data_IF_428035848326
#
_entry.id   IF_428035848326
#
_cell.length_a   1.000
_cell.length_b   1.000
_cell.length_c   1.000
_cell.angle_alpha   90.00
_cell.angle_beta   90.00
_cell.angle_gamma   90.00
#
_symmetry.space_group_name_H-M   'P 1'
#
loop_
_entity.id
_entity.type
_entity.pdbx_description
1 polymer ?
#
# COMPACT_ATOMS: atom_id res chain seq x y z
N UNK A 1 9.53 -54.16 5.90
CA UNK A 1 9.50 -53.58 4.31
C UNK A 1 7.84 -53.56 4.22
N UNK A 2 7.71 -52.53 4.60
CA UNK A 2 5.93 -51.41 3.68
C UNK A 2 6.36 -50.08 3.32
N UNK A 3 7.43 -50.35 2.73
CA UNK A 3 7.11 -49.61 1.00
C UNK A 3 5.62 -48.29 0.82
N UNK A 4 6.15 -47.37 0.98
CA UNK A 4 6.21 -46.86 -0.06
C UNK A 4 4.61 -46.25 -0.47
N UNK A 5 4.01 -45.45 0.42
CA UNK A 5 2.29 -45.08 -0.40
C UNK A 5 2.02 -43.69 0.02
N UNK A 6 3.35 -42.87 -0.38
CA UNK A 6 3.35 -41.44 0.43
C UNK A 6 4.24 -40.83 -1.03
N UNK A 7 3.18 -40.63 -2.13
CA UNK A 7 4.39 -39.90 -3.11
C UNK A 7 3.49 -40.14 -4.20
N UNK A 8 2.15 -39.29 -4.17
CA UNK A 8 1.65 -38.79 -5.33
C UNK A 8 -0.32 -38.45 -4.94
N UNK A 9 -0.03 -36.71 -4.11
CA UNK A 9 -0.83 -36.25 -3.93
C UNK A 9 -0.74 -34.95 -4.77
N UNK A 10 -1.50 -34.30 -5.82
CA UNK A 10 -0.72 -33.10 -6.47
C UNK A 10 -0.49 -32.15 -5.16
N UNK A 11 0.50 -31.04 -5.61
CA UNK A 11 0.89 -30.03 -4.70
C UNK A 11 -0.05 -28.43 -4.34
N UNK A 12 -0.98 -29.17 -3.51
CA UNK A 12 -1.88 -28.25 -3.18
C UNK A 12 -1.17 -27.91 -2.05
N UNK A 13 -0.93 -27.09 -1.55
CA UNK A 13 -0.32 -26.36 -0.07
C UNK A 13 -1.66 -25.90 0.20
N UNK A 14 -1.68 -26.90 1.44
CA UNK A 14 -3.23 -26.37 2.26
C UNK A 14 -3.19 -24.59 2.97
N UNK A 15 -4.05 -24.09 3.28
CA UNK A 15 -3.49 -23.02 4.70
C UNK A 15 -2.76 -23.27 5.82
N UNK A 16 -2.93 -24.74 6.00
CA UNK A 16 -1.50 -25.22 7.45
C UNK A 16 -0.43 -25.37 6.77
N UNK A 17 0.07 -25.66 5.73
CA UNK A 17 1.14 -25.91 5.32
C UNK A 17 1.76 -24.21 5.20
N UNK A 18 0.78 -23.47 4.81
CA UNK A 18 1.52 -21.84 4.39
C UNK A 18 1.65 -20.69 5.78
N UNK A 19 0.89 -21.47 6.70
CA UNK A 19 0.99 -21.35 8.17
C UNK A 19 2.19 -21.99 8.85
N UNK A 20 2.82 -22.83 8.95
CA UNK A 20 3.70 -23.55 8.93
C UNK A 20 5.25 -22.76 8.03
N UNK A 21 4.51 -22.47 7.38
CA UNK A 21 6.31 -21.98 6.38
C UNK A 21 5.98 -20.18 7.02
N UNK A 22 5.25 -19.65 8.26
CA UNK A 22 5.59 -18.75 8.73
C UNK A 22 4.47 -17.38 8.05
N UNK A 23 4.01 -17.30 7.01
CA UNK A 23 3.25 -16.78 6.45
C UNK A 23 1.94 -16.24 7.41
N UNK A 24 1.94 -14.46 7.29
CA UNK A 24 1.01 -13.86 8.00
C UNK A 24 -0.30 -14.01 7.73
N UNK A 25 -1.24 -14.26 8.67
CA UNK A 25 -2.35 -14.58 8.69
C UNK A 25 -3.09 -13.89 7.72
N UNK A 26 -2.70 -12.60 8.13
CA UNK A 26 -3.32 -11.41 7.17
C UNK A 26 -3.19 -11.51 5.21
N UNK A 27 -2.37 -11.97 4.95
CA UNK A 27 -1.86 -12.46 3.89
C UNK A 27 -2.74 -13.98 3.09
N UNK A 28 -2.78 -14.69 4.70
CA UNK A 28 -3.47 -15.90 4.06
C UNK A 28 -5.22 -15.67 3.71
N UNK A 29 -5.84 -14.50 5.08
CA UNK A 29 -6.85 -13.90 4.61
C UNK A 29 -7.01 -13.09 3.11
N UNK A 30 -6.23 -12.27 3.01
CA UNK A 30 -6.43 -11.76 1.59
C UNK A 30 -6.56 -12.64 0.29
N UNK A 31 -5.57 -13.67 0.16
CA UNK A 31 -5.39 -14.85 -0.44
C UNK A 31 -6.92 -15.64 -0.88
N UNK A 32 -7.53 -16.25 0.87
CA UNK A 32 -8.80 -16.33 0.21
C UNK A 32 -9.85 -16.26 0.13
N UNK A 33 -10.11 -14.60 0.31
CA UNK A 33 -11.07 -13.52 -0.31
C UNK A 33 -10.82 -13.46 -1.82
N UNK A 34 -9.65 -13.67 -2.42
CA UNK A 34 -9.38 -13.63 -4.31
C UNK A 34 -9.98 -14.91 -4.65
N UNK A 35 -9.51 -16.55 -3.47
CA UNK A 35 -10.42 -17.47 -3.67
C UNK A 35 -11.78 -17.46 -3.72
N UNK A 36 -12.71 -17.22 -3.29
CA UNK A 36 -13.42 -17.17 -3.16
C UNK A 36 -14.41 -15.93 -4.11
N UNK A 37 -13.47 -14.87 -4.64
CA UNK A 37 -14.22 -13.61 -5.76
C UNK A 37 -13.88 -14.98 -7.05
N UNK A 38 -12.76 -15.84 -7.14
CA UNK A 38 -12.82 -16.13 -8.56
C UNK A 38 -13.96 -17.46 -8.71
N UNK A 39 -14.32 -17.84 -7.84
CA UNK A 39 -15.45 -19.20 -7.49
C UNK A 39 -16.33 -18.52 -7.70
N UNK A 40 -17.08 -17.15 -7.14
CA UNK A 40 -18.03 -16.79 -7.32
C UNK A 40 -18.18 -16.32 -9.02
N UNK A 41 -16.91 -15.65 -9.85
CA UNK A 41 -17.00 -15.73 -11.30
C UNK A 41 -16.98 -16.80 -12.05
N UNK A 42 -16.42 -17.92 -11.17
CA UNK A 42 -16.82 -19.57 -11.84
C UNK A 42 -18.08 -19.91 -11.78
N UNK A 43 -19.42 -19.27 -11.14
CA UNK A 43 -20.88 -19.41 -10.82
C UNK A 43 -20.05 -20.65 -9.88
N UNK A 44 -19.57 -20.71 -9.12
CA UNK A 44 -19.48 -21.40 -7.61
C UNK A 44 -19.80 -21.11 -6.99
N UNK A 45 -20.64 -20.27 -6.30
CA UNK A 45 -21.49 -19.15 -5.18
C UNK A 45 -21.01 -19.99 -4.09
N UNK A 46 -21.77 -21.06 -4.10
CA UNK A 46 -22.94 -21.78 -2.78
C UNK A 46 -21.31 -22.35 -2.31
N UNK A 47 -20.27 -22.60 -3.19
CA UNK A 47 -18.80 -22.81 -2.47
C UNK A 47 -18.01 -21.93 -2.15
N UNK A 48 -18.53 -20.97 -2.38
CA UNK A 48 -17.64 -19.42 -2.08
C UNK A 48 -17.67 -19.41 -0.86
N UNK A 49 -19.27 -19.55 -0.76
CA UNK A 49 -19.69 -19.27 -0.01
C UNK A 49 -20.31 -19.66 1.61
N UNK A 50 -19.23 -21.01 1.29
CA UNK A 50 -19.37 -22.43 2.70
C UNK A 50 -18.67 -21.94 3.49
N UNK A 51 -18.96 -22.81 4.75
CA UNK A 51 -18.66 -22.36 5.98
C UNK A 51 -16.99 -23.04 5.75
N UNK A 52 -17.16 -24.08 5.40
CA UNK A 52 -15.76 -24.81 4.79
C UNK A 52 -14.47 -24.09 4.14
N UNK A 53 -14.71 -22.91 3.60
CA UNK A 53 -13.48 -22.28 3.63
C UNK A 53 -13.43 -20.91 3.97
N UNK A 54 -14.53 -20.80 4.74
CA UNK A 54 -14.71 -19.34 5.62
C UNK A 54 -13.16 -19.49 6.82
N UNK A 55 -12.55 -18.06 6.56
CA UNK A 55 -11.33 -17.72 7.50
C UNK A 55 -11.78 -18.72 8.94
N UNK A 56 -12.87 -18.71 9.26
CA UNK A 56 -12.80 -19.67 10.42
C UNK A 56 -12.63 -20.89 10.57
N UNK A 57 -13.03 -21.78 9.85
CA UNK A 57 -12.86 -23.40 9.12
C UNK A 57 -11.34 -23.37 8.74
N UNK A 58 -10.86 -22.66 8.35
CA UNK A 58 -9.05 -22.68 7.97
C UNK A 58 -8.46 -22.37 9.02
N UNK A 59 -9.03 -21.80 10.03
CA UNK A 59 -7.86 -21.41 11.33
C UNK A 59 -7.19 -20.68 11.09
N UNK A 60 -7.48 -18.98 10.28
CA UNK A 60 -6.64 -17.63 9.46
C UNK A 60 -7.74 -16.58 10.47
N UNK A 61 -8.75 -17.13 11.50
CA UNK A 61 -9.00 -16.07 11.78
C UNK A 61 -8.93 -14.98 13.25
N UNK A 62 -9.11 -13.92 13.21
CA UNK A 62 -8.29 -13.38 14.01
C UNK A 62 -6.85 -12.42 14.19
N UNK A 63 -6.78 -12.30 12.74
CA UNK A 63 -5.91 -11.61 12.59
C UNK A 63 -5.84 -9.72 12.75
N UNK A 64 -5.11 -9.50 13.60
CA UNK A 64 -5.28 -7.99 14.13
C UNK A 64 -5.27 -6.84 12.48
N UNK A 65 -5.89 -5.87 12.87
CA UNK A 65 -6.03 -4.60 11.57
C UNK A 65 -4.98 -3.90 11.86
N UNK A 66 -4.39 -3.88 13.13
CA UNK A 66 -3.27 -3.10 13.40
C UNK A 66 -1.99 -2.58 12.48
N UNK A 67 -1.49 -2.11 11.83
CA UNK A 67 -0.34 -1.95 11.51
C UNK A 67 0.55 -2.26 12.25
N UNK A 68 1.79 -2.89 11.77
CA UNK A 68 3.23 -2.98 12.90
C UNK A 68 4.67 -1.51 12.40
N UNK A 69 3.78 -0.56 10.90
CA UNK A 69 4.38 0.53 10.77
C UNK A 69 4.48 1.46 11.56
N UNK A 70 5.77 2.52 12.20
CA UNK A 70 5.52 3.39 12.64
C UNK A 70 5.92 4.74 12.57
N UNK A 71 5.49 5.75 12.52
CA UNK A 71 5.50 7.08 12.09
C UNK A 71 7.19 7.22 11.84
N UNK A 72 7.63 7.74 11.38
CA UNK A 72 9.15 8.11 10.82
C UNK A 72 9.38 9.58 11.68
N UNK A 73 10.11 9.39 12.53
CA UNK A 73 11.05 10.32 13.52
C UNK A 73 11.74 11.23 12.36
N UNK A 74 11.27 12.52 12.87
CA UNK A 74 12.40 14.01 12.40
C UNK A 74 13.66 13.58 12.06
N UNK A 75 14.50 13.16 13.27
CA UNK A 75 16.05 12.88 13.00
C UNK A 75 15.69 11.55 12.09
N UNK A 76 15.86 10.21 12.08
CA UNK A 76 15.37 9.20 11.15
C UNK A 76 15.64 10.25 9.47
N UNK A 77 14.31 10.91 9.60
CA UNK A 77 14.21 11.61 7.92
C UNK A 77 15.06 12.25 7.83
N UNK A 78 16.04 13.42 8.74
CA UNK A 78 16.80 14.24 8.31
C UNK A 78 18.44 13.02 7.87
N UNK A 79 18.78 11.88 8.28
CA UNK A 79 19.29 11.03 8.32
C UNK A 79 19.66 10.19 6.33
N UNK A 80 18.26 10.37 6.14
CA UNK A 80 17.71 9.69 5.28
C UNK A 80 17.68 10.48 3.65
N UNK A 81 17.57 11.95 4.54
CA UNK A 81 17.77 13.21 3.32
C UNK A 81 19.34 13.25 2.76
N UNK A 82 20.20 13.55 4.02
CA UNK A 82 21.29 13.55 4.08
C UNK A 82 21.81 12.15 2.86
N UNK A 83 21.39 11.17 2.99
CA UNK A 83 22.08 9.80 2.12
C UNK A 83 21.13 9.82 0.65
N UNK A 84 20.15 11.26 0.50
CA UNK A 84 19.39 10.53 -0.54
C UNK A 84 19.90 11.74 -1.48
N UNK A 85 20.64 12.88 -0.78
CA UNK A 85 21.15 14.24 -1.57
C UNK A 85 22.01 13.92 -1.76
N UNK A 86 22.52 12.81 -1.55
CA UNK A 86 24.35 12.11 -1.96
C UNK A 86 24.10 11.01 -3.53
N UNK A 87 23.15 10.02 -3.27
CA UNK A 87 22.70 9.71 -4.09
C UNK A 87 22.13 10.09 -5.71
N UNK A 88 21.28 11.55 -5.45
CA UNK A 88 20.82 12.38 -6.61
C UNK A 88 19.97 13.38 -5.91
N UNK A 89 19.81 14.25 -6.59
CA UNK A 89 19.19 15.96 -6.31
C UNK A 89 17.39 15.43 -6.55
N UNK A 90 17.42 14.67 -7.35
CA UNK A 90 15.93 14.06 -7.98
C UNK A 90 15.15 13.41 -6.41
N UNK A 91 16.55 12.35 -6.23
CA UNK A 91 15.66 11.84 -4.88
C UNK A 91 15.23 12.60 -3.95
N UNK A 92 16.32 13.76 -3.31
CA UNK A 92 15.85 14.35 -2.22
C UNK A 92 14.82 14.90 -2.27
N UNK A 93 14.85 16.18 -3.62
CA UNK A 93 13.35 16.84 -3.80
C UNK A 93 12.13 15.84 -3.49
N UNK A 94 11.76 14.36 -4.32
CA UNK A 94 11.16 13.71 -4.08
C UNK A 94 10.54 13.77 -2.79
N UNK A 95 11.61 12.67 -2.09
CA UNK A 95 11.34 12.86 -0.02
C UNK A 95 10.89 14.33 0.41
N UNK A 96 11.25 15.14 0.00
CA UNK A 96 10.94 16.26 0.62
C UNK A 96 9.34 16.62 -0.06
N UNK A 97 9.10 16.53 -1.24
CA UNK A 97 7.83 17.28 -1.42
C UNK A 97 6.97 15.92 -0.82
N UNK A 98 7.47 14.39 -1.09
CA UNK A 98 6.12 13.57 -0.20
C UNK A 98 6.53 14.07 1.48
N UNK A 99 7.22 14.08 2.30
CA UNK A 99 7.49 14.79 3.74
C UNK A 99 6.36 16.16 3.46
N UNK A 100 6.76 17.05 3.08
CA UNK A 100 5.83 18.37 2.77
C UNK A 100 4.42 18.07 1.95
N UNK A 101 3.79 17.53 1.14
CA UNK A 101 2.37 17.47 1.02
C UNK A 101 1.82 16.35 1.45
N UNK A 102 2.78 15.44 1.69
CA UNK A 102 1.93 13.81 2.69
C UNK A 102 1.91 13.01 1.06
N UNK A 103 2.56 12.92 0.28
CA UNK A 103 2.16 11.83 -1.21
C UNK A 103 2.85 10.73 -1.12
N UNK A 104 2.21 9.82 -1.14
CA UNK A 104 2.71 8.11 -1.10
C UNK A 104 3.62 8.10 -2.47
N UNK A 105 4.56 7.03 -2.01
CA UNK A 105 6.13 6.68 -3.17
C UNK A 105 5.47 7.13 -4.54
N UNK A 106 4.75 6.47 -5.05
CA UNK A 106 4.25 6.60 -6.60
C UNK A 106 4.46 8.09 -6.67
N UNK A 107 3.41 8.87 -6.23
CA UNK A 107 2.98 10.14 -6.50
C UNK A 107 3.94 11.04 -6.03
N UNK A 108 4.66 10.71 -4.96
CA UNK A 108 6.17 11.53 -5.44
C UNK A 108 6.75 11.41 -6.42
N UNK A 109 7.49 10.18 -6.93
CA UNK A 109 8.03 9.73 -7.76
C UNK A 109 7.17 10.65 -9.50
N UNK A 110 6.09 10.07 -9.28
CA UNK A 110 5.50 11.24 -10.74
C UNK A 110 5.20 12.68 -10.46
N UNK A 111 5.22 13.02 -9.68
CA UNK A 111 5.11 14.58 -9.60
C UNK A 111 5.67 15.41 -10.84
N UNK A 112 6.96 15.17 -10.54
CA UNK A 112 7.57 15.94 -11.55
C UNK A 112 6.48 15.86 -13.13
N UNK A 113 5.91 15.24 -13.20
CA UNK A 113 5.25 15.46 -14.52
C UNK A 113 4.09 16.31 -14.44
N UNK A 114 3.63 16.95 -12.69
CA UNK A 114 2.56 17.93 -13.01
C UNK A 114 3.66 19.53 -12.29
N UNK A 115 4.52 19.10 -12.34
CA UNK A 115 5.37 20.66 -11.38
C UNK A 115 5.24 21.95 -12.20
N UNK A 116 4.84 21.45 -14.03
CA UNK A 116 4.60 23.22 -14.75
C UNK A 116 3.24 23.53 -14.23
N UNK A 117 2.04 22.34 -14.12
CA UNK A 117 0.67 22.87 -13.91
C UNK A 117 0.77 23.50 -12.50
N UNK A 118 1.44 22.62 -11.66
CA UNK A 118 1.37 23.32 -10.15
C UNK A 118 2.14 24.36 -10.08
N UNK A 119 2.97 25.02 -10.94
CA UNK A 119 3.82 26.27 -10.57
C UNK A 119 2.81 27.33 -11.61
N UNK A 120 2.10 26.92 -12.39
CA UNK A 120 0.67 28.32 -12.80
C UNK A 120 -0.56 28.17 -11.97
N UNK A 121 -0.51 26.86 -11.02
CA UNK A 121 -1.56 27.50 -10.44
C UNK A 121 -1.22 28.28 -8.43
N UNK A 122 0.01 28.06 -9.01
CA UNK A 122 0.59 28.58 -7.44
C UNK A 122 0.58 30.00 -8.18
N UNK A 123 1.06 30.48 -9.43
CA UNK A 123 0.68 32.02 -9.56
C UNK A 123 -0.64 32.86 -10.35
N UNK A 124 -1.39 31.65 -10.16
CA UNK A 124 -2.43 32.32 -10.21
C UNK A 124 -3.68 32.32 -8.72
N UNK A 125 -2.44 32.01 -7.88
CA UNK A 125 -3.31 31.91 -6.55
C UNK A 125 -4.06 31.45 -6.22
N UNK A 126 -3.95 29.72 -6.19
CA UNK A 126 -4.81 28.71 -5.96
C UNK A 126 -4.23 28.32 -5.11
N UNK A 127 -4.64 27.79 -4.10
CA UNK A 127 -4.02 27.04 -2.57
C UNK A 127 -4.04 26.31 -2.63
N UNK A 128 -4.58 25.02 -3.64
CA UNK A 128 -4.61 23.67 -3.58
C UNK A 128 -3.77 23.07 -4.84
N UNK A 129 -3.23 22.28 -5.22
CA UNK A 129 -2.58 21.48 -5.80
C UNK A 129 -3.13 20.37 -6.25
N UNK A 130 -3.62 19.67 -7.40
CA UNK A 130 -4.56 18.24 -7.59
C UNK A 130 -2.79 17.56 -7.95
N UNK A 131 -3.61 16.31 -7.29
CA UNK A 131 -2.27 15.20 -7.59
C UNK A 131 -3.05 13.87 -8.45
N UNK A 132 -2.28 14.32 -9.55
CA UNK A 132 -3.25 12.92 -10.55
C UNK A 132 -2.58 11.95 -10.68
N UNK A 133 -1.32 11.91 -11.11
CA UNK A 133 -0.60 10.99 -11.69
C UNK A 133 0.02 10.45 -9.84
N UNK A 134 0.13 8.90 -10.37
CA UNK A 134 0.17 8.09 -8.93
C UNK A 134 -0.67 7.74 -7.97
N UNK A 135 -1.81 8.22 -8.52
CA UNK A 135 -2.95 8.01 -7.51
C UNK A 135 -3.14 6.50 -7.35
N UNK A 136 -3.44 6.00 -6.29
CA UNK A 136 -4.38 4.16 -6.53
C UNK A 136 -5.17 4.42 -7.48
N UNK A 137 -5.61 3.71 -8.10
CA UNK A 137 -6.95 3.77 -8.98
C UNK A 137 -7.58 4.72 -9.59
N UNK A 138 -6.84 5.69 -10.36
CA UNK A 138 -6.60 6.93 -11.25
C UNK A 138 -7.72 7.72 -10.94
N UNK A 139 -8.47 7.78 -9.67
CA UNK A 139 -8.83 8.76 -8.80
C UNK A 139 -8.19 9.91 -8.54
N UNK A 140 -8.12 11.00 -8.50
CA UNK A 140 -7.56 12.26 -7.88
C UNK A 140 -8.11 11.92 -6.48
N UNK A 141 -7.43 12.22 -5.59
CA UNK A 141 -7.77 12.51 -4.43
C UNK A 141 -8.79 13.24 -4.41
N UNK A 142 -9.80 13.40 -3.89
CA UNK A 142 -10.93 14.07 -3.01
C UNK A 142 -10.26 14.96 -1.92
N UNK A 143 -9.73 16.38 -2.23
CA UNK A 143 -9.09 16.30 -1.31
C UNK A 143 -10.21 17.67 -0.04
N UNK A 144 -10.18 16.42 0.54
CA UNK A 144 -11.29 16.83 1.74
C UNK A 144 -9.98 17.14 3.53
N UNK A 145 -9.07 16.70 3.07
CA UNK A 145 -8.03 16.68 3.90
C UNK A 145 -7.28 18.47 4.23
N UNK A 146 -8.41 19.00 4.79
CA UNK A 146 -7.43 20.43 5.22
C UNK A 146 -6.57 20.59 5.89
N UNK A 147 -5.39 20.05 5.22
CA UNK A 147 -3.82 21.02 5.37
C UNK A 147 -3.81 21.74 4.39
N UNK A 148 -4.15 23.20 4.94
CA UNK A 148 -4.43 24.35 4.31
C UNK A 148 -2.50 24.84 4.19
N UNK A 149 -2.55 25.19 3.16
CA UNK A 149 -1.33 25.36 2.51
C UNK A 149 -1.47 26.88 3.07
N UNK A 150 -1.37 27.53 3.67
CA UNK A 150 -0.59 28.68 4.31
C UNK A 150 0.94 28.94 3.52
N UNK A 151 0.78 29.68 3.07
CA UNK A 151 2.17 29.99 2.58
C UNK A 151 2.20 31.29 3.88
N UNK A 152 3.45 30.90 4.97
CA UNK A 152 4.13 31.49 5.69
C UNK A 152 5.19 32.73 4.33
N UNK A 153 4.46 33.54 4.50
CA UNK A 153 5.29 34.99 4.02
C UNK A 153 6.65 35.16 5.15
N UNK A 154 7.49 35.45 4.61
CA UNK A 154 8.67 35.78 5.55
C UNK A 154 8.53 36.64 6.91
N UNK A 155 9.15 37.23 7.88
CA UNK A 155 9.29 37.79 8.58
C UNK A 155 10.89 37.87 9.07
N UNK A 156 11.15 39.05 8.66
CA UNK A 156 12.81 39.48 9.51
C UNK A 156 13.94 38.74 9.13
#
# INVERSE_FOLDING_TARGET
MKRLAQQAGGAHKTVSDRMAQGMDKRTLQNEMAMIRVVLRQAGRVKLADSDRISNRAVGISGASRNGTRRAITDGKYQAVQESARLKGPGLAAALELARLMGLRSQEAVQSAQSLKTWRQALERGESRLTVVFGTKGGRPPRNDNSGCWRSQKGAG
#
